data_IF_723721668370
#
_entry.id   IF_723721668370
#
_cell.length_a   1.000
_cell.length_b   1.000
_cell.length_c   1.000
_cell.angle_alpha   90.00
_cell.angle_beta   90.00
_cell.angle_gamma   90.00
#
_symmetry.space_group_name_H-M   'P 1'
#
loop_
_entity.id
_entity.type
_entity.pdbx_description
1 polymer ?
#
# COMPACT_ATOMS: atom_id res chain seq x y z
N UNK A 1 25.09 -5.57 18.99
CA UNK A 1 24.25 -4.40 18.08
C UNK A 1 23.20 -5.10 16.45
N UNK A 2 22.91 -5.83 16.99
CA UNK A 2 22.03 -6.31 15.68
C UNK A 2 21.57 -5.34 14.40
N UNK A 3 22.21 -5.45 13.30
CA UNK A 3 21.10 -4.94 12.36
C UNK A 3 20.54 -4.91 12.39
N UNK A 4 19.05 -4.07 12.74
CA UNK A 4 18.16 -4.13 12.50
C UNK A 4 17.52 -4.37 10.82
N UNK A 5 17.91 -3.88 9.83
CA UNK A 5 17.69 -4.28 8.46
C UNK A 5 17.01 -3.39 7.70
N UNK A 6 17.07 -1.87 8.73
CA UNK A 6 16.47 -1.22 8.28
C UNK A 6 16.87 -0.27 6.71
N UNK A 7 18.20 -0.37 6.94
CA UNK A 7 19.20 0.20 5.53
C UNK A 7 17.85 -0.53 4.63
N UNK A 8 18.05 -2.06 4.07
CA UNK A 8 17.35 -2.80 3.14
C UNK A 8 15.71 -2.44 3.34
N UNK A 9 15.07 -2.28 4.46
CA UNK A 9 13.66 -1.84 4.21
C UNK A 9 13.72 -0.48 4.08
N UNK A 10 14.03 0.09 3.87
CA UNK A 10 14.47 1.97 3.55
C UNK A 10 14.58 1.85 2.10
N UNK A 11 15.77 0.68 1.70
CA UNK A 11 15.88 0.80 0.15
C UNK A 11 14.77 0.15 -0.94
N UNK A 12 14.13 -0.90 -0.01
CA UNK A 12 12.69 -1.38 -0.29
C UNK A 12 11.26 -0.67 -0.99
N UNK A 13 11.60 0.46 0.19
CA UNK A 13 10.26 0.91 0.80
C UNK A 13 9.34 1.91 -0.34
N UNK A 14 9.79 2.40 -0.85
CA UNK A 14 9.43 2.78 -2.04
C UNK A 14 9.13 1.81 -2.91
N UNK A 15 9.48 1.13 -3.37
CA UNK A 15 9.04 -0.18 -4.55
C UNK A 15 8.21 -0.65 -3.90
N UNK A 16 7.88 -1.16 -2.47
CA UNK A 16 6.43 -1.46 -1.65
C UNK A 16 5.41 -0.84 -1.59
N UNK A 17 5.86 0.45 -1.37
CA UNK A 17 4.34 1.36 -1.75
C UNK A 17 3.79 1.53 -2.81
N UNK A 18 4.75 1.04 -4.16
CA UNK A 18 4.25 1.30 -5.08
C UNK A 18 3.92 -0.20 -5.89
N UNK A 19 3.58 -1.49 -4.79
CA UNK A 19 3.56 -2.71 -5.49
C UNK A 19 4.52 -3.12 -6.42
N UNK A 20 5.93 -2.87 -6.59
CA UNK A 20 6.92 -3.53 -7.26
C UNK A 20 8.09 -4.02 -6.79
N UNK A 21 7.49 -4.85 -5.63
CA UNK A 21 8.39 -5.88 -5.16
C UNK A 21 7.98 -7.20 -5.47
N UNK A 22 8.47 -8.68 -5.38
CA UNK A 22 8.10 -9.93 -5.25
C UNK A 22 7.25 -10.00 -3.69
N UNK A 23 6.31 -10.92 -4.23
CA UNK A 23 5.85 -11.63 -2.90
C UNK A 23 6.59 -12.36 -1.44
N UNK A 24 7.47 -12.52 -1.85
CA UNK A 24 8.51 -12.52 -0.62
C UNK A 24 9.30 -11.16 0.08
N UNK A 25 9.67 -10.48 -1.25
CA UNK A 25 10.14 -9.13 -0.25
C UNK A 25 9.19 -7.89 0.07
N UNK A 26 8.03 -8.43 -0.25
CA UNK A 26 6.82 -7.51 0.50
C UNK A 26 6.49 -8.43 1.82
N UNK A 27 7.02 -9.69 2.39
CA UNK A 27 6.36 -10.24 3.30
C UNK A 27 7.61 -9.87 4.38
N UNK A 28 8.94 -10.22 3.75
CA UNK A 28 9.69 -9.78 4.37
C UNK A 28 9.76 -8.10 4.44
N UNK A 29 9.51 -7.00 4.70
CA UNK A 29 9.68 -5.67 4.72
C UNK A 29 7.96 -5.21 5.48
N UNK A 30 7.03 -6.34 5.46
CA UNK A 30 5.62 -6.21 6.03
C UNK A 30 6.63 -6.54 7.50
N UNK A 31 7.10 -7.66 7.63
CA UNK A 31 7.50 -8.10 8.95
C UNK A 31 8.52 -7.04 10.07
N UNK A 32 9.18 -6.57 8.80
CA UNK A 32 10.15 -5.44 9.36
C UNK A 32 9.23 -4.13 9.81
N UNK A 33 8.35 -3.32 9.09
CA UNK A 33 6.96 -2.65 9.44
C UNK A 33 6.61 -2.85 10.69
N UNK A 34 6.39 -3.77 10.90
CA UNK A 34 5.93 -4.43 12.31
C UNK A 34 6.40 -4.42 12.85
N UNK A 35 7.64 -4.40 13.34
CA UNK A 35 8.80 -4.59 14.23
C UNK A 35 9.63 -3.51 14.82
N UNK A 36 9.15 -2.44 13.42
CA UNK A 36 10.53 -1.15 13.63
C UNK A 36 10.18 0.01 13.63
N UNK A 37 9.76 0.55 14.68
CA UNK A 37 8.86 1.77 14.72
C UNK A 37 9.23 3.06 13.50
N UNK A 38 11.17 2.91 13.19
CA UNK A 38 11.22 4.19 12.58
C UNK A 38 10.51 3.89 11.18
N UNK A 39 10.95 2.40 10.87
CA UNK A 39 10.49 2.28 9.26
C UNK A 39 8.47 2.70 9.12
N UNK A 40 8.15 2.13 9.82
CA UNK A 40 6.44 2.30 10.50
C UNK A 40 6.22 3.42 9.99
N UNK A 41 7.48 4.99 10.85
CA UNK A 41 6.68 6.22 10.60
C UNK A 41 7.04 6.66 9.06
N UNK A 42 8.32 5.77 8.15
CA UNK A 42 9.03 6.53 7.49
C UNK A 42 7.57 5.97 6.29
N UNK A 43 6.82 4.47 6.28
CA UNK A 43 6.10 3.97 5.62
C UNK A 43 5.03 4.84 5.31
N UNK A 44 4.41 5.36 6.79
CA UNK A 44 3.35 6.25 6.84
C UNK A 44 3.12 7.53 6.14
N UNK A 45 4.57 8.04 6.09
CA UNK A 45 4.95 9.52 5.82
C UNK A 45 4.46 9.06 4.11
N UNK A 46 5.34 7.67 3.43
CA UNK A 46 5.05 7.81 1.94
C UNK A 46 3.60 7.35 1.49
N UNK A 47 2.87 6.65 2.56
CA UNK A 47 1.36 6.31 2.19
C UNK A 47 0.62 7.99 2.09
N UNK A 48 0.73 8.83 3.56
CA UNK A 48 -0.01 10.17 3.41
C UNK A 48 0.35 10.59 2.07
N UNK A 49 1.64 11.06 1.11
CA UNK A 49 1.79 11.82 0.36
C UNK A 49 1.05 11.59 -0.68
N UNK A 50 1.73 10.04 -1.08
CA UNK A 50 0.73 9.09 -1.99
C UNK A 50 -0.38 9.35 -2.25
N UNK A 51 -1.00 9.44 -1.02
CA UNK A 51 -2.78 9.20 -1.38
C UNK A 51 -2.88 11.11 -1.00
N UNK A 52 -2.26 11.61 -1.07
CA UNK A 52 -2.53 13.15 -1.16
C UNK A 52 -2.63 13.67 -2.68
N UNK A 53 -1.49 12.80 -3.37
CA UNK A 53 -1.05 13.03 -4.22
C UNK A 53 -2.21 12.30 -5.39
N UNK A 54 -2.83 11.46 -4.98
CA UNK A 54 -4.15 10.73 -5.52
C UNK A 54 -5.26 11.52 -5.52
N UNK A 55 -5.14 12.04 -4.34
CA UNK A 55 -6.69 13.13 -4.10
C UNK A 55 -6.77 13.96 -5.11
N UNK A 56 -5.69 14.69 -5.00
CA UNK A 56 -5.09 16.07 -5.81
C UNK A 56 -5.36 15.48 -7.29
N UNK A 57 -5.16 14.73 -7.87
CA UNK A 57 -4.97 14.14 -9.18
C UNK A 57 -6.32 13.22 -9.52
N UNK A 58 -6.99 12.83 -8.86
CA UNK A 58 -8.02 12.05 -9.32
C UNK A 58 -9.09 12.22 -10.51
N UNK A 59 -9.07 11.60 -10.93
CA UNK A 59 -10.23 11.68 -12.28
C UNK A 59 -11.16 11.18 -11.92
N UNK A 60 -12.73 11.52 -12.48
CA UNK A 60 -13.55 10.73 -11.48
C UNK A 60 -14.05 9.75 -12.70
N UNK A 61 -14.21 8.87 -11.59
CA UNK A 61 -14.61 7.09 -12.86
C UNK A 61 -15.99 7.51 -13.07
N UNK A 62 -16.47 6.73 -13.78
CA UNK A 62 -17.70 6.81 -14.81
C UNK A 62 -18.60 6.38 -14.33
N UNK A 63 -19.60 6.86 -13.80
CA UNK A 63 -21.00 6.49 -12.82
C UNK A 63 -21.21 5.28 -13.49
N UNK A 64 -21.52 4.57 -14.77
CA UNK A 64 -21.53 3.20 -15.13
C UNK A 64 -20.86 2.02 -14.71
N UNK A 65 -19.72 2.63 -14.11
CA UNK A 65 -18.75 1.56 -14.03
C UNK A 65 -18.68 1.29 -12.28
N UNK A 66 -19.01 2.17 -11.37
CA UNK A 66 -19.19 2.29 -10.08
C UNK A 66 -20.62 0.97 -10.13
N UNK A 67 -21.39 1.73 -10.87
CA UNK A 67 -22.83 0.88 -10.64
C UNK A 67 -22.85 -0.75 -11.05
N UNK A 68 -21.61 -0.64 -12.27
CA UNK A 68 -21.41 -2.37 -12.19
C UNK A 68 -21.09 -3.00 -11.11
N UNK A 69 -19.75 -2.40 -10.51
CA UNK A 69 -19.21 -2.66 -9.55
C UNK A 69 -20.42 -3.13 -8.29
N UNK A 70 -21.14 -2.42 -7.68
CA UNK A 70 -21.92 -2.28 -6.57
C UNK A 70 -23.21 -3.57 -7.46
N UNK A 71 -23.43 -3.85 -8.06
CA UNK A 71 -24.06 -4.87 -8.73
C UNK A 71 -23.54 -5.63 -8.60
N UNK A 72 -22.21 -5.82 -8.60
CA UNK A 72 -21.63 -7.93 -8.67
C UNK A 72 -21.77 -7.65 -7.44
N UNK A 73 -21.28 -6.88 -6.25
CA UNK A 73 -20.86 -6.87 -5.01
C UNK A 73 -21.96 -7.44 -4.21
N UNK A 74 -23.36 -6.97 -4.42
CA UNK A 74 -24.75 -7.15 -4.61
C UNK A 74 -25.12 -8.53 -4.84
N UNK A 75 -25.01 -9.52 -5.69
CA UNK A 75 -25.08 -10.86 -6.42
C UNK A 75 -24.02 -11.91 -5.41
N UNK A 76 -22.92 -11.18 -5.15
CA UNK A 76 -21.80 -12.17 -4.14
C UNK A 76 -22.47 -12.18 -2.67
N UNK A 77 -23.20 -11.14 -1.99
CA UNK A 77 -23.96 -11.25 -0.72
C UNK A 77 -24.78 -11.86 -0.71
N UNK A 78 -25.36 -12.38 -2.17
CA UNK A 78 -26.92 -12.83 -2.01
C UNK A 78 -26.18 -14.94 -2.25
N UNK A 79 -25.35 -15.22 -2.55
CA UNK A 79 -24.36 -16.39 -2.81
C UNK A 79 -24.42 -17.27 -1.49
#
# INVERSE_FOLDING_TARGET
MTDCGCNKAMEELEEFLHNELSAEQCADIREHLANCDHCSAEHLVGITLTTKVKEACQEKAPDQLRDMIVGSLAQLEKS
#
